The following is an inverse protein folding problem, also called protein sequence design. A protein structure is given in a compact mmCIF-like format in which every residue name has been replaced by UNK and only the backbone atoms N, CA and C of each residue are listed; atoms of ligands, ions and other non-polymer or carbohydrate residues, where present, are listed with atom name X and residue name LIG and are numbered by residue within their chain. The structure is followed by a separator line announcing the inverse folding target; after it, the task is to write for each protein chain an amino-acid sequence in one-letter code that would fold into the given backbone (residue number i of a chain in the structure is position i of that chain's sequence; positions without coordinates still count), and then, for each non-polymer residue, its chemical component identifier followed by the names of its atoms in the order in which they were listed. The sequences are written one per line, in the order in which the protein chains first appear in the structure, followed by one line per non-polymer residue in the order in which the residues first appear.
data_IF_554382281604
#
_entry.id   IF_554382281604
#
_cell.length_a   1.000
_cell.length_b   1.000
_cell.length_c   1.000
_cell.angle_alpha   90.00
_cell.angle_beta   90.00
_cell.angle_gamma   90.00
#
_symmetry.space_group_name_H-M   'P 1'
#
loop_
_entity.id
_entity.type
_entity.pdbx_description
1 polymer ?
#
# COMPACT_ATOMS: atom_id res chain seq x y z
N UNK A 1 -17.64 12.06 -27.06
CA UNK A 1 -17.08 10.78 -26.72
C UNK A 1 -16.14 10.70 -28.18
N UNK A 2 -14.39 11.06 -27.57
CA UNK A 2 -13.31 11.46 -29.15
C UNK A 2 -12.81 10.21 -29.36
N UNK A 3 -12.61 9.98 -31.04
CA UNK A 3 -12.44 8.66 -31.90
C UNK A 3 -11.01 8.43 -31.56
N UNK A 4 -10.19 8.97 -30.61
CA UNK A 4 -8.62 9.14 -30.10
C UNK A 4 -8.94 7.99 -29.08
N UNK A 5 -10.24 8.30 -27.96
CA UNK A 5 -10.47 7.22 -26.98
C UNK A 5 -10.84 5.34 -27.44
N UNK A 6 -11.88 5.71 -28.33
CA UNK A 6 -11.74 4.43 -28.95
C UNK A 6 -10.96 3.14 -29.06
N UNK A 7 -9.88 4.08 -29.98
CA UNK A 7 -8.46 3.41 -30.58
C UNK A 7 -7.66 2.77 -29.04
N UNK A 8 -7.39 3.19 -27.68
CA UNK A 8 -6.97 3.20 -26.72
C UNK A 8 -7.44 2.05 -26.08
N UNK A 9 -9.07 1.76 -26.51
CA UNK A 9 -9.76 0.74 -25.54
C UNK A 9 -9.19 -0.74 -26.29
N UNK A 10 -9.80 -0.16 -27.67
CA UNK A 10 -9.15 -1.74 -28.62
C UNK A 10 -7.79 -2.42 -28.40
N UNK A 11 -7.04 -1.22 -28.65
CA UNK A 11 -5.15 -1.86 -28.14
C UNK A 11 -5.50 -2.85 -26.41
N UNK A 12 -6.06 -2.34 -25.80
CA UNK A 12 -6.20 -2.57 -24.66
C UNK A 12 -6.93 -4.55 -24.39
N UNK A 13 -7.25 -4.87 -25.37
CA UNK A 13 -8.41 -6.11 -25.18
C UNK A 13 -7.30 -6.98 -25.29
N UNK A 14 -6.09 -7.31 -25.74
CA UNK A 14 -5.38 -8.32 -25.95
C UNK A 14 -4.65 -9.29 -24.96
N UNK A 15 -4.71 -10.31 -24.70
CA UNK A 15 -3.58 -11.04 -24.18
C UNK A 15 -2.89 -10.93 -23.38
N UNK A 16 -2.78 -11.14 -22.40
CA UNK A 16 -0.97 -11.11 -21.57
C UNK A 16 -0.43 -12.36 -21.71
N UNK A 17 0.55 -13.44 -22.60
CA UNK A 17 1.55 -13.98 -22.57
C UNK A 17 2.41 -14.20 -21.42
N UNK A 18 2.06 -14.53 -20.31
CA UNK A 18 2.62 -14.53 -19.30
C UNK A 18 3.58 -16.00 -19.26
N UNK A 19 4.81 -15.96 -19.61
CA UNK A 19 6.04 -17.04 -19.24
C UNK A 19 6.92 -16.70 -18.12
N UNK A 20 6.54 -17.10 -17.00
CA UNK A 20 7.57 -16.90 -16.16
C UNK A 20 8.40 -18.48 -15.60
N UNK A 21 9.08 -18.51 -16.17
CA UNK A 21 10.39 -19.57 -15.59
C UNK A 21 10.60 -19.51 -13.83
N UNK A 22 10.44 -19.91 -13.14
CA UNK A 22 11.12 -19.78 -11.58
C UNK A 22 12.62 -20.06 -11.64
N UNK A 23 13.43 -19.41 -11.41
CA UNK A 23 14.94 -19.83 -10.85
C UNK A 23 15.07 -20.15 -9.05
N UNK A 24 16.05 -21.47 -9.12
CA UNK A 24 16.05 -22.01 -7.96
C UNK A 24 16.68 -20.77 -6.94
N UNK A 25 16.41 -20.67 -5.98
CA UNK A 25 17.09 -19.74 -4.55
C UNK A 25 17.67 -20.90 -3.73
N UNK A 26 19.04 -20.45 -3.63
CA UNK A 26 19.54 -20.96 -1.97
C UNK A 26 20.00 -19.93 -1.61
N UNK A 27 19.29 -20.65 -0.17
CA UNK A 27 19.44 -19.57 1.36
C UNK A 27 20.53 -19.54 1.91
N UNK A 28 21.08 -18.26 1.76
CA UNK A 28 22.64 -18.20 2.40
C UNK A 28 21.65 -17.08 3.80
N UNK A 29 22.26 -17.55 4.87
CA UNK A 29 21.85 -16.93 6.25
C UNK A 29 22.66 -16.00 6.61
N UNK A 30 22.51 -14.41 6.88
CA UNK A 30 22.77 -13.40 7.45
C UNK A 30 22.78 -13.08 8.92
N UNK A 31 23.05 -13.47 9.82
CA UNK A 31 22.85 -13.08 11.29
C UNK A 31 23.54 -11.63 11.25
N UNK A 32 21.93 -11.03 12.15
CA UNK A 32 22.46 -9.84 12.87
C UNK A 32 23.21 -9.03 13.72
N UNK A 33 24.23 -8.42 13.53
CA UNK A 33 25.43 -7.75 14.39
C UNK A 33 26.02 -6.95 13.68
N UNK A 34 25.99 -5.53 13.27
CA UNK A 34 26.43 -4.62 12.86
C UNK A 34 26.09 -3.28 12.92
N UNK A 35 26.33 -2.34 13.57
CA UNK A 35 26.10 -0.78 13.71
C UNK A 35 26.34 0.06 12.45
N UNK A 36 25.51 1.52 12.55
CA UNK A 36 25.91 2.16 11.33
C UNK A 36 27.55 2.42 11.44
N UNK A 37 27.94 2.38 10.11
CA UNK A 37 29.21 2.12 10.02
C UNK A 37 29.26 2.80 8.64
N UNK A 38 30.63 3.79 8.63
CA UNK A 38 30.63 4.87 7.35
C UNK A 38 31.30 3.39 6.19
N UNK A 39 30.00 4.18 5.01
CA UNK A 39 30.29 3.58 3.52
C UNK A 39 31.33 4.48 2.94
N UNK A 40 33.10 4.18 3.68
CA UNK A 40 33.80 4.73 2.57
C UNK A 40 34.95 3.05 2.81
N UNK A 41 34.55 2.74 1.74
CA UNK A 41 35.89 1.64 0.94
C UNK A 41 34.70 1.55 0.02
N UNK A 42 35.05 1.67 -1.52
CA UNK A 42 35.03 0.34 -2.57
C UNK A 42 35.67 1.29 -3.44
N UNK A 43 37.12 1.57 -3.35
CA UNK A 43 38.03 2.08 -4.89
C UNK A 43 38.06 0.80 -5.99
N UNK A 44 37.01 1.07 -6.77
CA UNK A 44 36.19 0.24 -7.84
C UNK A 44 36.85 1.48 -9.34
N UNK A 45 37.30 0.67 -10.10
CA UNK A 45 37.03 1.85 -11.32
C UNK A 45 35.66 2.05 -12.07
N UNK A 46 35.40 3.27 -11.64
CA UNK A 46 34.58 4.17 -12.42
C UNK A 46 34.80 3.72 -14.09
N UNK A 47 34.14 3.50 -14.46
CA UNK A 47 33.60 2.88 -15.81
C UNK A 47 33.57 4.27 -16.58
N UNK A 48 34.84 4.79 -17.15
CA UNK A 48 34.88 5.87 -18.00
C UNK A 48 34.76 5.37 -19.26
N UNK A 49 34.05 6.07 -19.81
CA UNK A 49 33.61 5.58 -21.45
C UNK A 49 34.54 6.20 -22.27
N UNK A 50 36.02 5.48 -22.75
CA UNK A 50 36.72 6.03 -24.13
C UNK A 50 36.12 6.67 -24.79
N UNK A 51 36.13 7.72 -24.98
CA UNK A 51 35.36 8.95 -25.59
C UNK A 51 36.55 8.87 -26.89
N UNK A 52 36.56 8.70 -27.81
CA UNK A 52 37.01 8.78 -29.15
C UNK A 52 37.05 10.16 -29.67
N UNK A 53 38.03 10.90 -29.52
CA UNK A 53 37.64 12.43 -29.80
C UNK A 53 37.60 12.76 -31.72
N UNK A 54 37.71 11.56 -32.26
CA UNK A 54 37.61 11.42 -33.70
C UNK A 54 36.13 11.24 -34.37
N UNK A 55 35.69 11.35 -33.58
CA UNK A 55 33.83 10.96 -34.24
C UNK A 55 33.30 12.62 -34.13
N UNK A 56 33.86 13.33 -35.73
CA UNK A 56 32.23 14.21 -35.75
C UNK A 56 31.26 13.68 -36.01
N UNK A 57 30.44 13.43 -34.80
CA UNK A 57 29.20 12.95 -35.23
C UNK A 57 28.30 13.97 -35.75
N UNK A 58 27.37 13.23 -36.73
CA UNK A 58 26.42 14.01 -36.89
C UNK A 58 25.56 14.71 -35.48
N UNK A 59 25.28 15.76 -35.25
CA UNK A 59 24.33 16.41 -34.56
C UNK A 59 23.27 16.23 -34.68
N UNK A 60 22.80 15.62 -33.87
CA UNK A 60 21.35 15.32 -33.52
C UNK A 60 20.29 17.27 -33.52
N UNK A 61 20.22 17.30 -34.29
CA UNK A 61 19.66 18.80 -34.68
C UNK A 61 17.97 18.43 -33.85
N UNK A 62 17.73 18.17 -33.09
CA UNK A 62 16.49 17.94 -31.88
C UNK A 62 16.59 19.12 -30.61
N UNK A 63 15.48 19.90 -30.80
CA UNK A 63 14.99 20.87 -29.54
C UNK A 63 15.45 20.18 -28.48
N UNK A 64 16.47 20.49 -27.13
CA UNK A 64 16.82 20.05 -26.31
C UNK A 64 15.19 20.52 -25.28
N UNK A 65 14.91 19.05 -24.53
CA UNK A 65 14.06 19.90 -23.90
C UNK A 65 13.92 19.29 -22.09
N UNK A 66 13.75 20.11 -21.47
CA UNK A 66 14.63 19.54 -19.94
C UNK A 66 13.05 18.82 -19.42
N UNK A 67 13.41 18.01 -18.74
CA UNK A 67 12.71 17.35 -17.66
C UNK A 67 11.83 18.31 -17.01
N UNK A 68 10.67 18.36 -16.75
CA UNK A 68 9.75 19.55 -16.12
C UNK A 68 9.99 19.68 -14.87
N UNK A 69 10.57 20.64 -14.14
CA UNK A 69 10.88 20.98 -12.52
C UNK A 69 9.35 20.30 -12.19
N UNK A 70 8.59 20.50 -12.22
CA UNK A 70 6.94 19.98 -11.76
C UNK A 70 7.19 18.43 -11.56
N UNK A 71 8.04 17.46 -12.64
CA UNK A 71 8.23 16.33 -12.58
C UNK A 71 8.57 15.21 -11.46
N UNK A 72 7.17 14.56 -10.94
CA UNK A 72 7.75 14.21 -9.46
C UNK A 72 8.56 12.62 -9.60
N UNK A 73 7.84 12.08 -10.04
CA UNK A 73 8.86 10.44 -10.50
C UNK A 73 8.56 9.78 -11.76
N UNK A 74 9.87 9.40 -12.56
CA UNK A 74 9.36 8.36 -13.76
C UNK A 74 10.89 7.22 -13.78
N UNK A 75 10.15 6.58 -14.39
CA UNK A 75 11.34 5.59 -15.16
C UNK A 75 11.11 4.73 -16.41
N UNK A 76 12.38 4.72 -16.79
CA UNK A 76 12.41 4.08 -17.95
C UNK A 76 13.35 3.19 -17.89
N UNK A 77 13.35 1.94 -18.54
CA UNK A 77 14.44 1.21 -19.11
C UNK A 77 15.36 1.84 -20.79
N UNK A 78 16.54 1.85 -20.24
CA UNK A 78 17.54 2.87 -21.41
C UNK A 78 18.76 1.82 -21.51
N UNK A 79 18.88 2.44 -22.29
CA UNK A 79 20.58 1.80 -23.33
C UNK A 79 21.37 2.76 -23.11
N UNK A 80 22.52 2.68 -22.20
CA UNK A 80 23.93 3.94 -22.09
C UNK A 80 24.11 4.25 -23.81
N UNK A 81 25.29 5.17 -24.12
CA UNK A 81 25.74 5.26 -25.83
C UNK A 81 27.19 4.42 -25.46
N UNK A 82 26.98 3.99 -26.75
CA UNK A 82 28.16 3.08 -26.72
C UNK A 82 28.16 1.50 -26.62
N UNK A 83 26.85 1.31 -25.27
CA UNK A 83 26.91 -0.01 -24.81
C UNK A 83 26.59 -1.06 -25.61
N UNK A 84 26.99 -2.84 -25.85
CA UNK A 84 27.03 -3.59 -26.57
C UNK A 84 25.16 -3.41 -27.10
N UNK A 85 24.66 -4.18 -28.02
CA UNK A 85 23.35 -4.90 -28.14
C UNK A 85 23.14 -5.93 -27.29
N UNK A 86 21.69 -5.47 -26.60
CA UNK A 86 21.22 -6.48 -25.39
C UNK A 86 20.78 -5.75 -24.17
N UNK A 87 22.38 -4.60 -23.74
CA UNK A 87 22.23 -3.98 -22.90
C UNK A 87 20.86 -3.23 -22.34
N UNK A 88 20.79 -3.02 -21.07
CA UNK A 88 19.47 -2.53 -20.47
C UNK A 88 20.12 -2.00 -18.97
N UNK A 89 19.42 -0.81 -18.94
CA UNK A 89 19.52 -0.16 -17.97
C UNK A 89 18.07 0.63 -17.27
N UNK A 90 18.20 0.84 -15.80
CA UNK A 90 16.57 1.22 -15.76
C UNK A 90 17.29 2.76 -14.91
N UNK A 91 16.66 3.88 -15.61
CA UNK A 91 17.27 5.23 -15.23
C UNK A 91 15.90 5.37 -14.07
N UNK A 92 16.18 5.59 -12.94
CA UNK A 92 15.37 5.82 -12.12
C UNK A 92 15.58 7.44 -11.89
N UNK A 93 14.21 8.43 -11.76
CA UNK A 93 14.06 9.92 -11.25
C UNK A 93 12.81 10.05 -10.21
N UNK A 94 13.42 10.41 -9.32
CA UNK A 94 12.46 11.12 -7.90
C UNK A 94 13.05 11.83 -7.02
N UNK A 95 13.63 13.10 -7.62
CA UNK A 95 13.89 14.44 -6.91
C UNK A 95 13.47 14.11 -5.20
N UNK A 96 14.78 14.32 -4.35
CA UNK A 96 16.41 14.23 -4.49
C UNK A 96 16.93 13.07 -5.22
N UNK A 97 16.30 12.21 -5.20
CA UNK A 97 16.58 10.64 -5.73
C UNK A 97 16.57 10.43 -7.56
N UNK A 98 17.91 9.87 -7.64
CA UNK A 98 18.58 10.23 -9.20
C UNK A 98 18.95 8.29 -9.39
N UNK A 99 18.85 7.58 -9.57
CA UNK A 99 19.93 6.92 -9.68
C UNK A 99 19.61 5.64 -11.21
N UNK A 100 20.90 4.99 -11.20
CA UNK A 100 20.74 4.10 -12.96
C UNK A 100 20.90 2.57 -12.11
N UNK A 101 19.60 2.20 -12.80
CA UNK A 101 20.17 0.57 -11.96
C UNK A 101 20.26 -0.30 -12.94
N UNK A 102 21.74 -1.51 -13.06
CA UNK A 102 22.01 -2.45 -13.81
C UNK A 102 21.36 -4.31 -13.40
N UNK A 103 20.61 -3.91 -13.97
CA UNK A 103 19.52 -5.38 -13.24
C UNK A 103 20.44 -6.92 -13.49
N UNK A 104 21.39 -6.40 -14.61
CA UNK A 104 22.27 -7.53 -14.78
C UNK A 104 23.11 -8.26 -13.75
N UNK A 105 23.61 -7.15 -13.46
CA UNK A 105 24.85 -7.46 -12.34
C UNK A 105 24.48 -6.99 -10.84
N UNK A 106 23.05 -6.19 -11.21
CA UNK A 106 22.45 -5.74 -9.29
C UNK A 106 23.16 -4.71 -8.93
N UNK A 107 23.75 -3.92 -9.64
CA UNK A 107 24.46 -2.61 -9.46
C UNK A 107 23.83 -1.45 -9.81
N UNK A 108 23.55 -0.44 -8.36
CA UNK A 108 22.60 0.68 -8.32
C UNK A 108 23.94 1.96 -8.27
N UNK A 109 23.53 2.54 -9.06
CA UNK A 109 24.81 4.04 -9.57
C UNK A 109 23.79 4.95 -8.95
N UNK A 110 23.97 5.89 -8.22
CA UNK A 110 23.53 7.31 -7.44
C UNK A 110 23.63 8.38 -8.42
N UNK A 111 22.73 9.26 -9.02
CA UNK A 111 23.58 9.74 -9.89
C UNK A 111 23.51 11.28 -8.81
N UNK A 112 24.38 12.13 -9.62
CA UNK A 112 24.63 13.68 -8.42
C UNK A 112 23.28 14.80 -8.51
N UNK A 113 23.21 15.20 -6.94
CA UNK A 113 21.55 15.52 -7.09
C UNK A 113 21.67 16.79 -7.63
N UNK A 114 22.40 17.05 -8.51
CA UNK A 114 22.97 18.33 -9.14
C UNK A 114 22.61 18.14 -10.79
N UNK A 115 22.49 17.26 -10.63
CA UNK A 115 22.90 16.15 -12.90
C UNK A 115 21.06 17.09 -13.53
N UNK A 116 20.88 17.94 -14.53
CA UNK A 116 20.24 17.88 -14.84
C UNK A 116 19.29 16.96 -16.37
N UNK A 117 18.15 17.06 -16.29
CA UNK A 117 17.99 15.78 -17.22
C UNK A 117 17.30 16.43 -18.66
N UNK A 118 17.90 16.00 -19.84
CA UNK A 118 16.98 16.61 -20.78
C UNK A 118 16.50 15.58 -21.71
N UNK A 119 15.54 15.79 -22.58
CA UNK A 119 14.88 14.53 -23.70
C UNK A 119 15.37 15.52 -25.35
N UNK A 120 16.07 14.60 -25.46
CA UNK A 120 16.47 14.75 -26.99
C UNK A 120 15.46 13.62 -27.95
N UNK A 121 14.93 13.46 -28.83
CA UNK A 121 14.13 12.96 -29.24
C UNK A 121 13.78 11.43 -28.47
N UNK A 122 14.55 10.10 -28.67
CA UNK A 122 14.81 9.45 -28.43
C UNK A 122 15.47 9.02 -26.99
N UNK A 123 16.57 10.24 -26.97
CA UNK A 123 17.12 10.24 -25.65
C UNK A 123 16.74 10.78 -24.69
N UNK A 124 17.61 10.08 -23.38
CA UNK A 124 17.85 10.72 -22.05
C UNK A 124 18.86 11.56 -21.94
N UNK A 125 19.43 13.08 -21.59
CA UNK A 125 20.98 13.19 -21.43
C UNK A 125 20.88 13.86 -20.23
N UNK A 126 21.48 13.12 -19.38
CA UNK A 126 22.08 13.22 -18.17
C UNK A 126 23.26 14.56 -17.71
N UNK A 127 23.06 15.52 -17.88
CA UNK A 127 24.02 16.82 -17.57
C UNK A 127 24.42 16.66 -16.28
N UNK A 128 26.30 16.42 -15.34
CA UNK A 128 26.77 16.70 -14.47
C UNK A 128 27.78 17.11 -14.69
N UNK A 129 28.52 18.49 -13.97
CA UNK A 129 30.06 19.16 -14.34
C UNK A 129 30.47 18.92 -15.98
N UNK A 130 29.18 19.75 -16.79
CA UNK A 130 29.78 19.80 -17.87
C UNK A 130 29.93 18.30 -18.63
N UNK A 131 29.95 17.16 -18.12
CA UNK A 131 29.72 15.75 -18.48
C UNK A 131 28.33 15.07 -19.16
N UNK A 132 28.44 15.03 -20.34
CA UNK A 132 26.67 14.80 -20.63
C UNK A 132 26.72 12.70 -20.55
N UNK A 133 26.14 12.13 -20.30
CA UNK A 133 25.47 10.42 -19.97
C UNK A 133 24.23 10.32 -20.96
N UNK A 134 24.62 10.02 -22.32
CA UNK A 134 23.29 9.97 -23.13
C UNK A 134 22.59 7.96 -22.84
N UNK A 135 21.19 8.58 -22.96
CA UNK A 135 20.89 6.93 -22.93
C UNK A 135 19.69 7.06 -23.99
N UNK A 136 19.68 5.84 -24.88
CA UNK A 136 18.45 5.76 -25.79
C UNK A 136 17.24 4.42 -24.99
N UNK A 137 16.46 5.61 -24.83
CA UNK A 137 14.96 5.31 -23.99
C UNK A 137 14.08 4.05 -25.36
N UNK A 138 13.97 2.82 -24.79
CA UNK A 138 13.48 2.26 -25.56
C UNK A 138 11.90 1.89 -24.99
N UNK A 139 11.04 2.27 -24.42
CA UNK A 139 9.79 2.35 -24.53
C UNK A 139 9.32 3.43 -25.53
N UNK A 140 7.85 3.83 -25.51
CA UNK A 140 6.95 4.95 -26.03
C UNK A 140 8.31 5.86 -25.47
N UNK A 141 8.97 7.04 -26.19
CA UNK A 141 9.79 7.99 -25.54
C UNK A 141 8.55 9.33 -25.93
N UNK A 142 7.48 9.51 -26.89
CA UNK A 142 6.91 9.90 -26.71
C UNK A 142 5.88 10.32 -25.36
N UNK A 143 5.02 8.86 -24.86
CA UNK A 143 4.61 8.76 -23.96
C UNK A 143 5.73 9.51 -22.72
N UNK A 144 6.52 8.80 -22.75
CA UNK A 144 7.17 9.24 -21.53
C UNK A 144 7.38 10.48 -21.26
N UNK A 145 7.84 11.49 -22.40
CA UNK A 145 7.49 12.54 -22.36
C UNK A 145 6.85 13.24 -22.31
N UNK A 146 5.34 13.01 -22.70
CA UNK A 146 4.29 13.34 -22.09
C UNK A 146 3.64 13.47 -20.94
N UNK A 147 4.10 12.17 -19.91
CA UNK A 147 4.35 11.79 -18.56
C UNK A 147 5.01 12.85 -17.97
N UNK A 148 6.20 12.93 -18.43
CA UNK A 148 7.35 14.36 -17.45
C UNK A 148 6.53 15.46 -17.47
N UNK A 149 5.87 15.53 -18.48
CA UNK A 149 5.02 17.36 -19.04
C UNK A 149 3.86 17.17 -18.02
N UNK A 150 2.75 16.24 -17.94
CA UNK A 150 1.38 16.37 -17.80
C UNK A 150 1.53 16.01 -15.91
N UNK A 151 2.23 16.72 -15.34
CA UNK A 151 1.66 16.37 -14.02
C UNK A 151 0.30 15.98 -12.94
N UNK A 152 0.54 14.75 -13.25
CA UNK A 152 -1.12 14.33 -11.94
C UNK A 152 -0.12 14.85 -10.92
N UNK A 153 -0.39 15.39 -9.61
CA UNK A 153 0.71 15.59 -8.60
C UNK A 153 0.43 14.30 -7.79
N UNK A 154 0.32 13.42 -8.40
CA UNK A 154 0.12 12.06 -7.26
C UNK A 154 1.90 11.24 -7.57
N UNK A 155 2.31 10.78 -6.87
CA UNK A 155 3.70 10.01 -7.32
C UNK A 155 2.89 8.81 -7.47
N UNK A 156 1.95 8.03 -6.76
CA UNK A 156 1.62 6.69 -6.84
C UNK A 156 1.52 6.29 -8.21
N UNK A 157 0.40 7.28 -8.28
CA UNK A 157 -0.14 7.26 -10.29
C UNK A 157 1.18 7.08 -10.95
N UNK A 158 1.27 8.45 -11.29
CA UNK A 158 2.54 7.90 -11.73
C UNK A 158 4.04 7.28 -11.94
N UNK A 159 4.15 6.56 -11.24
CA UNK A 159 4.77 5.12 -10.75
C UNK A 159 4.07 4.18 -11.50
N UNK A 160 2.93 4.24 -11.30
CA UNK A 160 2.38 3.15 -12.40
C UNK A 160 1.84 3.17 -13.77
N UNK A 161 2.30 4.67 -14.28
CA UNK A 161 1.60 5.16 -15.38
C UNK A 161 3.00 4.62 -16.06
N UNK A 162 4.47 4.68 -15.23
CA UNK A 162 5.63 4.21 -15.64
C UNK A 162 5.55 3.15 -15.81
N UNK A 163 5.35 2.24 -14.71
CA UNK A 163 5.28 0.91 -14.81
C UNK A 163 4.21 0.34 -16.47
N UNK A 164 3.19 0.64 -16.53
CA UNK A 164 2.56 0.31 -17.58
C UNK A 164 2.92 0.16 -18.96
N UNK A 165 3.68 2.01 -19.06
CA UNK A 165 4.43 2.50 -20.23
C UNK A 165 5.44 1.06 -20.84
N UNK A 166 6.44 1.09 -19.69
CA UNK A 166 7.34 0.10 -19.72
C UNK A 166 6.98 -1.31 -19.68
N UNK A 167 6.23 -1.71 -19.23
CA UNK A 167 5.30 -2.72 -19.35
C UNK A 167 6.51 -3.81 -17.90
N UNK A 168 6.68 -3.11 -16.95
CA UNK A 168 7.52 -3.57 -15.94
C UNK A 168 7.82 -2.99 -14.52
N UNK A 169 7.67 -3.57 -13.75
CA UNK A 169 8.09 -3.23 -12.31
C UNK A 169 9.26 -3.01 -11.87
N UNK A 170 9.69 -2.05 -11.16
CA UNK A 170 11.09 -1.89 -10.95
C UNK A 170 11.85 -3.09 -9.79
N UNK A 171 12.63 -4.49 -10.47
CA UNK A 171 13.20 -5.03 -9.54
C UNK A 171 14.98 -4.58 -9.65
N UNK A 172 15.71 -5.18 -8.21
CA UNK A 172 15.34 -5.76 -6.98
C UNK A 172 14.44 -4.73 -6.51
N UNK A 173 13.46 -5.34 -5.88
CA UNK A 173 13.16 -4.16 -4.59
C UNK A 173 14.02 -3.96 -3.61
N UNK A 174 14.78 -4.56 -3.50
CA UNK A 174 15.86 -4.43 -2.37
C UNK A 174 16.88 -3.15 -2.60
N UNK A 175 16.99 -3.22 -3.88
CA UNK A 175 17.94 -2.08 -4.61
C UNK A 175 17.57 -0.64 -4.41
N UNK A 176 16.24 -0.75 -5.07
CA UNK A 176 15.12 0.25 -4.73
C UNK A 176 14.41 0.72 -3.79
N UNK A 177 14.41 -0.29 -2.77
CA UNK A 177 13.69 0.36 -1.50
C UNK A 177 14.18 1.10 -1.28
N UNK A 178 14.51 2.51 -1.18
CA UNK A 178 14.66 3.98 -0.89
C UNK A 178 13.59 4.50 -1.81
N UNK A 179 13.70 3.84 -2.91
CA UNK A 179 12.85 5.08 -4.36
C UNK A 179 11.29 3.91 -4.03
N UNK A 180 10.95 3.07 -3.88
CA UNK A 180 9.80 2.35 -3.54
C UNK A 180 9.22 3.04 -1.78
N UNK A 181 9.98 3.56 -1.09
CA UNK A 181 9.77 3.94 -0.07
C UNK A 181 8.96 5.11 0.23
N UNK A 182 9.95 5.91 -1.04
CA UNK A 182 9.43 7.16 -1.46
C UNK A 182 8.12 7.50 -2.10
N UNK A 183 7.82 6.49 -3.04
CA UNK A 183 7.01 6.61 -3.99
C UNK A 183 5.94 5.56 -3.66
N UNK A 184 5.86 4.80 -3.32
CA UNK A 184 4.52 3.45 -2.74
C UNK A 184 4.50 2.94 -1.64
N UNK A 185 5.76 3.23 -0.73
CA UNK A 185 5.72 2.61 0.87
C UNK A 185 5.13 3.69 1.29
N UNK A 186 3.77 3.87 1.60
CA UNK A 186 2.92 4.99 2.12
C UNK A 186 1.87 4.85 1.97
N UNK A 187 1.13 5.96 3.45
CA UNK A 187 -0.04 5.77 3.16
C UNK A 187 -1.29 6.07 1.89
N UNK A 188 -0.64 6.84 1.14
CA UNK A 188 -1.62 7.07 -0.24
C UNK A 188 -1.26 6.12 -1.18
N UNK A 189 -0.58 4.87 -1.37
CA UNK A 189 -0.83 3.93 -1.79
C UNK A 189 -1.56 2.65 -1.22
N UNK A 190 -1.57 3.08 -0.02
CA UNK A 190 -2.70 2.00 0.74
C UNK A 190 -3.83 2.41 0.54
N UNK A 191 -4.08 3.57 0.56
CA UNK A 191 -5.38 4.56 0.57
C UNK A 191 -5.96 3.88 -0.52
N UNK A 192 -5.14 4.61 -1.64
CA UNK A 192 -5.49 4.06 -2.83
C UNK A 192 -5.91 2.69 -3.23
N UNK A 193 -5.02 1.42 -2.66
CA UNK A 193 -4.86 0.14 -2.59
C UNK A 193 -6.66 -0.25 -2.44
N UNK A 194 -6.92 0.37 -1.27
CA UNK A 194 -8.58 -0.10 -0.38
C UNK A 194 -9.40 0.47 -1.01
N UNK A 195 -9.54 1.44 -2.32
CA UNK A 195 -10.45 1.80 -3.39
C UNK A 195 -11.10 0.26 -4.03
N UNK A 196 -10.21 -0.82 -3.89
CA UNK A 196 -10.12 -2.00 -4.67
C UNK A 196 -11.95 -2.22 -4.98
N UNK A 197 -12.75 -2.58 -5.42
CA UNK A 197 -13.83 -3.55 -4.77
C UNK A 197 -13.04 -4.90 -4.17
N UNK A 198 -14.34 -4.72 -2.90
CA UNK A 198 -13.88 -6.15 -1.94
C UNK A 198 -13.56 -7.34 -3.20
N UNK A 199 -14.61 -7.71 -3.40
CA UNK A 199 -13.93 -9.06 -4.03
C UNK A 199 -12.89 -9.59 -5.14
N UNK A 200 -11.54 -7.87 -4.96
CA UNK A 200 -10.58 -8.10 -5.28
C UNK A 200 -9.84 -9.18 -4.00
N UNK A 201 -10.21 -8.32 -3.03
CA UNK A 201 -9.48 -8.75 -1.42
C UNK A 201 -9.97 -10.76 -1.49
N UNK A 202 -9.26 -11.69 -1.15
CA UNK A 202 -9.03 -12.73 -0.21
C UNK A 202 -8.92 -12.68 1.18
N UNK A 203 -8.47 -13.27 2.34
CA UNK A 203 -8.07 -13.19 2.88
C UNK A 203 -6.77 -13.25 3.24
N UNK A 204 -6.08 -13.93 2.34
CA UNK A 204 -4.63 -13.56 2.33
C UNK A 204 -4.06 -12.13 1.99
N UNK A 205 -4.85 -11.84 1.19
CA UNK A 205 -4.12 -10.47 0.29
C UNK A 205 -4.60 -9.76 1.44
N UNK A 206 -5.68 -9.56 1.78
CA UNK A 206 -5.92 -8.53 3.15
C UNK A 206 -5.52 -8.47 4.30
N UNK A 207 -4.69 -9.64 4.94
CA UNK A 207 -3.71 -9.91 5.99
C UNK A 207 -2.29 -9.31 5.20
N UNK A 208 -2.09 -9.41 4.33
CA UNK A 208 -0.75 -8.71 3.51
C UNK A 208 -0.97 -7.52 3.41
N UNK A 209 -2.28 -6.76 3.17
CA UNK A 209 -2.66 -5.72 3.39
C UNK A 209 -2.40 -4.58 4.90
N UNK A 210 -2.81 -5.79 6.04
CA UNK A 210 -2.98 -5.27 7.13
C UNK A 210 -1.33 -4.94 7.49
N UNK A 211 -0.27 -6.14 7.13
CA UNK A 211 0.71 -6.39 7.92
C UNK A 211 1.89 -5.52 7.18
N UNK A 212 1.51 -4.74 5.58
CA UNK A 212 2.40 -3.70 4.96
C UNK A 212 2.41 -2.29 5.27
N UNK A 213 0.80 -2.23 5.69
CA UNK A 213 0.10 -1.12 6.29
C UNK A 213 0.78 -0.69 8.08
N UNK A 214 0.71 -1.56 8.51
CA UNK A 214 1.24 -2.13 9.89
C UNK A 214 1.95 -0.35 10.36
N UNK A 215 3.44 0.15 9.81
CA UNK A 215 3.92 0.80 10.08
C UNK A 215 3.62 2.56 10.07
N UNK A 216 1.85 2.48 9.25
CA UNK A 216 1.58 3.94 9.29
C UNK A 216 -0.41 3.83 9.40
N UNK A 217 -0.60 2.16 10.00
CA UNK A 217 -1.93 1.92 10.28
C UNK A 217 -2.71 2.71 10.97
N UNK A 218 -2.05 3.56 11.97
CA UNK A 218 -3.17 4.57 12.68
C UNK A 218 -3.63 5.81 11.60
N UNK A 219 -2.63 6.33 11.79
CA UNK A 219 -3.11 7.36 10.46
C UNK A 219 -3.40 6.89 9.11
N UNK A 220 -3.22 6.02 8.48
CA UNK A 220 -4.32 5.12 7.45
C UNK A 220 -5.75 4.71 8.12
N UNK A 221 -5.81 4.27 8.91
CA UNK A 221 -7.08 3.65 9.37
C UNK A 221 -7.95 5.05 9.91
N UNK A 222 -7.55 6.12 10.17
CA UNK A 222 -7.94 7.42 10.92
C UNK A 222 -8.36 7.63 9.18
N UNK A 223 -7.81 7.76 8.06
CA UNK A 223 -8.27 8.06 6.45
C UNK A 223 -9.16 7.44 6.43
N UNK A 224 -9.39 6.19 6.07
CA UNK A 224 -10.24 5.43 5.46
C UNK A 224 -11.61 5.36 6.83
N UNK A 225 -11.66 5.54 7.77
CA UNK A 225 -12.64 5.76 8.80
C UNK A 225 -13.29 7.03 8.81
N UNK A 226 -12.24 8.26 8.16
CA UNK A 226 -13.30 9.55 7.85
C UNK A 226 -13.57 9.87 6.76
N UNK A 227 -12.98 9.09 5.51
CA UNK A 227 -13.69 8.90 4.60
C UNK A 227 -15.22 8.36 4.37
N UNK A 228 -15.01 7.03 5.18
CA UNK A 228 -15.97 6.23 5.49
C UNK A 228 -17.55 7.21 6.33
N UNK A 229 -17.15 7.70 7.65
CA UNK A 229 -17.50 7.86 8.72
C UNK A 229 -18.34 9.39 7.75
N UNK A 230 -17.71 10.69 7.85
CA UNK A 230 -18.15 11.55 6.99
C UNK A 230 -19.29 11.84 6.27
N UNK A 231 -19.45 11.05 4.98
CA UNK A 231 -20.60 11.07 4.43
C UNK A 231 -21.64 10.55 4.81
N UNK A 232 -21.25 9.64 6.12
CA UNK A 232 -22.79 8.81 6.83
C UNK A 232 -23.97 9.91 7.98
N UNK A 233 -25.10 9.39 7.16
CA UNK A 233 -25.75 10.06 8.11
C UNK A 233 -26.30 9.19 9.44
N UNK A 234 -26.74 9.95 10.36
CA UNK A 234 -26.59 9.46 11.56
C UNK A 234 -27.47 8.24 12.18
N UNK A 235 -28.38 7.68 11.38
CA UNK A 235 -29.11 6.41 11.32
C UNK A 235 -28.20 5.00 11.33
N UNK A 236 -26.98 5.01 10.37
CA UNK A 236 -26.18 3.77 10.28
C UNK A 236 -26.03 3.47 11.76
N UNK A 237 -25.84 1.89 11.93
CA UNK A 237 -25.49 1.73 13.34
C UNK A 237 -24.36 0.69 13.18
N UNK A 238 -24.38 0.05 12.21
CA UNK A 238 -23.41 -1.15 11.58
C UNK A 238 -22.23 -0.59 10.43
N UNK A 239 -21.12 -1.09 9.97
CA UNK A 239 -20.58 -1.28 8.85
C UNK A 239 -21.52 -2.04 8.09
N UNK A 240 -21.51 -1.97 6.92
CA UNK A 240 -21.95 -2.87 5.87
C UNK A 240 -21.39 -3.65 5.38
N UNK A 241 -21.40 -5.17 5.32
CA UNK A 241 -20.98 -6.32 5.34
C UNK A 241 -20.09 -6.53 4.76
N UNK A 242 -20.40 -6.21 3.11
CA UNK A 242 -19.82 -6.32 2.45
C UNK A 242 -18.42 -5.00 1.46
N UNK A 243 -18.33 -4.18 3.37
CA UNK A 243 -16.78 -3.02 2.45
C UNK A 243 -15.68 -3.61 2.45
N UNK A 244 -14.94 -2.91 2.39
CA UNK A 244 -13.19 -3.29 2.61
C UNK A 244 -13.12 -3.01 3.57
N UNK A 245 -13.61 -1.91 4.87
CA UNK A 245 -13.02 -1.08 5.69
C UNK A 245 -14.02 -2.41 7.09
N UNK A 246 -14.79 -2.69 7.02
CA UNK A 246 -15.97 -3.61 7.41
C UNK A 246 -14.70 -5.16 7.93
N UNK A 247 -14.31 -5.75 6.81
CA UNK A 247 -13.57 -6.83 6.56
C UNK A 247 -11.75 -6.45 7.08
N UNK A 248 -11.55 -5.50 6.78
CA UNK A 248 -9.98 -4.76 7.43
C UNK A 248 -10.51 -5.19 8.97
N UNK A 249 -11.00 -4.07 9.79
CA UNK A 249 -11.23 -4.01 10.89
C UNK A 249 -12.15 -5.33 11.76
N UNK A 250 -12.60 -6.24 11.22
CA UNK A 250 -13.00 -8.08 11.03
C UNK A 250 -11.79 -8.77 11.66
N UNK A 251 -10.83 -8.39 10.29
CA UNK A 251 -9.56 -9.59 10.80
C UNK A 251 -8.45 -8.78 11.54
N UNK A 252 -8.49 -7.19 11.81
CA UNK A 252 -7.56 -6.66 12.71
C UNK A 252 -7.49 -7.43 14.37
N UNK A 253 -9.21 -7.13 14.37
CA UNK A 253 -9.52 -7.83 15.58
C UNK A 253 -9.59 -9.81 15.68
N UNK A 254 -9.57 -10.46 14.84
CA UNK A 254 -9.56 -11.69 14.78
C UNK A 254 -8.64 -12.42 15.05
N UNK A 255 -7.09 -11.36 14.70
CA UNK A 255 -5.75 -12.10 14.69
C UNK A 255 -5.69 -11.71 16.29
N UNK A 256 -5.96 -11.35 17.14
CA UNK A 256 -5.48 -10.53 18.49
C UNK A 256 -5.60 -11.87 19.22
N UNK A 257 -4.56 -12.46 19.47
CA UNK A 257 -3.93 -13.68 20.43
C UNK A 257 -5.63 -13.59 21.70
N UNK A 258 -5.50 -12.35 22.10
CA UNK A 258 -6.10 -12.61 23.63
C UNK A 258 -7.80 -12.99 22.92
N UNK A 259 -8.51 -12.51 21.45
CA UNK A 259 -9.29 -12.68 20.91
C UNK A 259 -9.92 -14.34 20.82
N UNK A 260 -9.01 -15.20 21.12
CA UNK A 260 -9.37 -16.43 20.80
C UNK A 260 -9.72 -16.95 22.22
N UNK A 261 -9.08 -16.54 22.95
CA UNK A 261 -9.08 -17.00 24.11
C UNK A 261 -11.02 -16.79 24.28
N UNK A 262 -11.45 -15.53 24.41
CA UNK A 262 -12.67 -14.68 24.26
C UNK A 262 -13.72 -15.92 23.17
N UNK A 263 -13.60 -15.79 21.94
CA UNK A 263 -13.75 -16.89 21.04
C UNK A 263 -14.31 -18.46 21.38
N UNK A 264 -13.53 -19.09 22.37
CA UNK A 264 -13.53 -20.18 23.14
C UNK A 264 -14.71 -20.40 24.18
N UNK A 265 -14.25 -19.31 24.60
CA UNK A 265 -15.78 -19.20 25.89
C UNK A 265 -16.97 -19.33 25.25
N UNK A 266 -16.89 -18.52 24.77
CA UNK A 266 -18.60 -18.07 23.82
C UNK A 266 -19.13 -19.50 22.92
N UNK A 267 -18.15 -19.86 22.12
CA UNK A 267 -18.36 -21.31 21.60
C UNK A 267 -18.56 -22.47 23.16
N UNK A 268 -17.82 -22.39 24.03
CA UNK A 268 -18.18 -23.49 24.91
C UNK A 268 -19.64 -23.72 25.91
N UNK A 269 -19.66 -21.98 26.17
CA UNK A 269 -20.90 -21.78 26.73
C UNK A 269 -22.54 -21.72 26.50
N UNK A 270 -23.55 -22.59 27.12
CA UNK A 270 -24.43 -22.60 27.18
C UNK A 270 -25.46 -21.17 26.54
N UNK A 271 -25.18 -20.56 27.47
CA UNK A 271 -25.52 -19.43 27.26
C UNK A 271 -24.49 -18.23 27.17
N UNK A 272 -24.66 -18.10 25.24
CA UNK A 272 -23.68 -17.36 24.64
C UNK A 272 -23.45 -15.74 24.94
N UNK A 273 -24.75 -15.21 25.13
CA UNK A 273 -24.62 -13.84 25.25
C UNK A 273 -24.31 -13.45 26.87
N UNK A 274 -24.65 -14.21 27.49
CA UNK A 274 -23.90 -14.01 29.24
C UNK A 274 -22.53 -14.58 29.13
N UNK A 275 -22.18 -14.95 28.25
CA UNK A 275 -20.76 -15.33 28.21
C UNK A 275 -19.56 -14.18 27.36
N UNK A 276 -20.73 -13.85 26.16
CA UNK A 276 -19.79 -12.52 25.55
C UNK A 276 -19.87 -11.40 26.41
N UNK A 277 -21.15 -11.08 27.30
CA UNK A 277 -20.83 -10.12 27.92
C UNK A 277 -19.58 -10.12 29.16
N UNK A 278 -19.95 -10.93 29.90
CA UNK A 278 -18.62 -11.74 31.33
C UNK A 278 -17.19 -11.56 30.17
N UNK A 279 -16.75 -11.76 28.76
CA UNK A 279 -15.93 -12.01 28.42
C UNK A 279 -15.27 -10.59 28.01
N UNK A 280 -16.06 -10.16 27.36
CA UNK A 280 -15.76 -8.52 26.94
C UNK A 280 -15.74 -7.72 27.93
N UNK A 281 -16.42 -7.70 29.21
CA UNK A 281 -16.15 -7.01 30.55
C UNK A 281 -14.05 -7.22 30.58
N UNK A 282 -13.58 -8.82 30.76
CA UNK A 282 -12.78 -8.77 30.92
C UNK A 282 -11.27 -8.08 29.71
N UNK A 283 -11.97 -7.23 28.94
CA UNK A 283 -11.10 -6.62 27.86
C UNK A 283 -10.40 -7.78 26.98
N UNK A 284 -10.81 -8.51 26.35
CA UNK A 284 -9.73 -9.93 25.61
C UNK A 284 -8.96 -9.27 24.12
N UNK A 285 -8.37 -7.66 24.55
CA UNK A 285 -7.68 -7.25 23.47
C UNK A 285 -6.39 -7.16 24.03
N UNK A 286 -5.31 -6.67 22.92
CA UNK A 286 -3.92 -6.09 23.22
C UNK A 286 -4.45 -4.56 22.99
N UNK A 287 -3.11 -4.11 23.29
CA UNK A 287 -3.01 -2.50 23.10
C UNK A 287 -3.57 -2.24 21.55
N UNK A 288 -2.73 -2.73 20.58
CA UNK A 288 -2.90 -2.79 19.29
C UNK A 288 -4.49 -2.61 18.64
N UNK A 289 -5.05 -4.14 19.18
CA UNK A 289 -6.75 -3.65 19.24
C UNK A 289 -7.58 -2.91 19.76
N UNK A 290 -7.42 -2.44 20.92
CA UNK A 290 -7.99 -1.02 21.85
C UNK A 290 -7.45 0.46 20.84
N UNK A 291 -6.33 0.47 20.18
CA UNK A 291 -6.01 1.28 19.57
C UNK A 291 -6.90 1.26 18.36
N UNK A 292 -7.20 0.13 17.71
CA UNK A 292 -7.79 0.37 16.54
C UNK A 292 -9.48 0.48 16.94
N UNK A 293 -9.74 0.20 17.73
CA UNK A 293 -11.03 0.68 17.88
C UNK A 293 -11.48 2.08 18.97
N UNK A 294 -10.27 2.41 19.25
CA UNK A 294 -10.41 3.77 19.98
C UNK A 294 -10.49 4.84 18.62
N UNK A 295 -10.02 4.66 17.38
CA UNK A 295 -9.59 4.97 16.12
C UNK A 295 -10.98 5.14 15.97
N UNK A 296 -11.76 3.69 16.03
CA UNK A 296 -12.83 4.22 15.47
C UNK A 296 -13.94 4.78 16.21
N UNK A 297 -13.81 4.98 17.37
CA UNK A 297 -14.72 5.90 18.26
C UNK A 297 -14.49 7.51 18.15
N UNK A 298 -13.08 7.76 18.18
CA UNK A 298 -12.55 8.72 18.02
C UNK A 298 -12.89 9.81 16.84
N UNK A 299 -12.65 8.79 15.26
CA UNK A 299 -13.33 9.24 14.19
C UNK A 299 -14.98 9.58 14.21
N UNK A 300 -15.64 8.99 14.64
CA UNK A 300 -16.85 9.25 14.91
C UNK A 300 -17.31 10.20 16.09
N UNK A 301 -16.84 10.38 17.17
CA UNK A 301 -17.08 11.30 17.83
C UNK A 301 -16.68 13.00 17.12
N UNK A 302 -15.38 12.89 16.44
CA UNK A 302 -15.44 14.03 15.52
C UNK A 302 -16.47 14.19 14.47
N UNK A 303 -17.03 13.48 13.66
CA UNK A 303 -18.45 13.73 13.34
C UNK A 303 -19.83 14.26 13.60
N UNK A 304 -20.14 13.43 14.50
CA UNK A 304 -20.91 13.11 15.56
C UNK A 304 -20.62 13.46 17.16
N UNK A 305 -20.19 14.47 17.50
CA UNK A 305 -20.28 14.90 18.94
C UNK A 305 -21.34 14.20 20.20
N UNK A 306 -20.73 13.28 21.20
CA UNK A 306 -22.02 13.30 21.88
C UNK A 306 -22.83 11.60 21.14
N UNK A 307 -22.70 11.36 20.28
CA UNK A 307 -23.06 9.79 20.11
C UNK A 307 -22.88 9.19 20.57
N UNK A 308 -24.44 7.79 20.45
CA UNK A 308 -23.86 6.34 20.61
C UNK A 308 -23.06 5.60 19.48
N UNK A 309 -23.25 6.60 18.12
CA UNK A 309 -22.80 5.97 16.84
C UNK A 309 -21.24 4.69 16.95
N UNK A 310 -19.97 5.68 17.59
CA UNK A 310 -19.02 4.90 17.35
C UNK A 310 -18.70 3.54 18.73
N UNK A 311 -20.00 3.76 19.44
CA UNK A 311 -19.64 2.17 20.30
C UNK A 311 -21.12 1.43 19.92
N UNK A 312 -21.71 1.85 18.93
CA UNK A 312 -22.93 1.13 18.05
C UNK A 312 -21.46 0.07 17.26
N UNK A 313 -21.15 1.00 16.60
CA UNK A 313 -20.09 0.09 15.34
C UNK A 313 -18.74 -0.51 15.89
N UNK A 314 -17.87 0.02 17.07
CA UNK A 314 -17.38 -0.88 17.97
C UNK A 314 -17.99 -2.26 18.13
N UNK A 315 -19.15 -2.10 18.62
CA UNK A 315 -20.20 -3.55 19.24
C UNK A 315 -20.43 -4.20 17.99
N UNK A 316 -20.90 -3.86 16.88
CA UNK A 316 -20.29 -4.72 15.73
C UNK A 316 -20.03 -5.41 15.27
N UNK A 317 -18.25 -4.51 14.82
CA UNK A 317 -17.37 -5.40 15.00
C UNK A 317 -17.23 -6.59 15.77
N UNK A 318 -17.36 -6.40 17.23
CA UNK A 318 -16.56 -7.55 18.50
C UNK A 318 -17.87 -8.20 18.32
N UNK A 319 -19.06 -8.43 18.17
CA UNK A 319 -20.16 -9.22 18.25
C UNK A 319 -19.96 -10.07 16.67
N UNK A 320 -19.65 -9.54 15.51
CA UNK A 320 -19.50 -10.23 14.73
C UNK A 320 -18.00 -11.06 14.07
N UNK A 321 -16.80 -10.48 14.88
CA UNK A 321 -15.88 -11.22 14.85
C UNK A 321 -16.47 -13.11 16.10
N UNK A 322 -16.98 -12.52 17.25
CA UNK A 322 -17.48 -13.88 17.37
C UNK A 322 -18.53 -14.66 17.08
N UNK A 323 -19.51 -13.73 16.35
CA UNK A 323 -20.87 -14.84 15.63
C UNK A 323 -19.86 -15.65 14.33
N UNK A 324 -18.90 -14.95 13.29
CA UNK A 324 -18.31 -15.06 12.57
C UNK A 324 -17.40 -16.77 12.91
N UNK A 325 -16.89 -16.87 14.12
CA UNK A 325 -16.45 -18.01 14.62
C UNK A 325 -17.12 -19.22 15.13
N UNK A 326 -18.16 -18.61 15.55
CA UNK A 326 -19.38 -19.31 15.86
C UNK A 326 -20.26 -20.13 14.94
N UNK A 327 -20.11 -19.43 13.92
CA UNK A 327 -20.80 -20.12 12.32
C UNK A 327 -19.56 -21.06 11.81
N UNK A 328 -18.50 -20.25 11.64
CA UNK A 328 -17.21 -21.69 11.27
C UNK A 328 -17.21 -22.81 12.07
N UNK A 329 -17.40 -22.82 13.50
CA UNK A 329 -18.13 -24.19 14.21
C UNK A 329 -19.23 -24.87 14.18
N UNK A 330 -20.11 -24.57 12.95
CA UNK A 330 -21.34 -25.41 13.05
C UNK A 330 -22.47 -24.75 13.85
N UNK A 331 -22.16 -23.67 14.58
CA UNK A 331 -22.95 -23.17 15.89
C UNK A 331 -23.73 -22.11 15.37
N UNK A 332 -24.68 -21.77 14.36
CA UNK A 332 -25.26 -20.80 14.21
C UNK A 332 -26.44 -20.17 14.89
N UNK A 333 -27.26 -20.94 15.54
CA UNK A 333 -28.06 -20.88 16.82
C UNK A 333 -27.47 -19.56 17.42
N UNK A 334 -26.07 -19.90 18.21
CA UNK A 334 -25.32 -19.35 18.82
C UNK A 334 -24.75 -17.77 18.28
N UNK A 335 -24.67 -17.54 17.31
CA UNK A 335 -24.19 -16.74 16.46
C UNK A 335 -25.55 -16.09 16.30
N UNK A 336 -26.53 -16.19 15.97
CA UNK A 336 -27.53 -15.74 15.77
C UNK A 336 -28.44 -15.14 17.47
N UNK A 337 -28.40 -15.55 18.35
CA UNK A 337 -28.13 -15.27 19.47
C UNK A 337 -27.30 -14.01 19.93
N UNK A 338 -26.16 -14.39 19.49
CA UNK A 338 -25.03 -12.99 20.01
C UNK A 338 -25.39 -11.80 19.06
N UNK A 339 -25.80 -11.92 17.81
CA UNK A 339 -26.16 -10.76 16.93
C UNK A 339 -27.60 -9.97 17.45
N UNK A 340 -28.00 -10.76 18.00
CA UNK A 340 -29.52 -10.07 19.03
C UNK A 340 -28.95 -8.87 19.73
N UNK A 341 -27.91 -8.58 20.24
CA UNK A 341 -26.89 -8.03 21.15
C UNK A 341 -26.75 -6.61 19.98
N UNK A 342 -26.66 -6.66 18.86
CA UNK A 342 -26.37 -5.50 18.03
C UNK A 342 -27.54 -4.30 18.70
N UNK A 343 -26.80 -2.72 17.72
CA UNK A 343 -27.45 -1.50 18.32
C UNK A 343 -27.40 -1.65 19.81
N UNK A 344 -26.97 -1.61 20.43
CA UNK A 344 -26.72 -2.02 22.32
C UNK A 344 -28.10 -2.53 22.74
N UNK A 345 -28.98 -3.50 21.97
CA UNK A 345 -30.15 -4.44 22.11
C UNK A 345 -30.04 -5.15 23.66
N UNK A 346 -30.91 -5.64 24.24
CA UNK A 346 -30.94 -6.33 25.25
C UNK A 346 -30.95 -7.75 25.27
N UNK A 347 -31.83 -7.79 24.20
CA UNK A 347 -31.62 -9.94 23.48
C UNK A 347 -32.08 -10.50 24.85
N UNK A 348 -31.37 -11.52 25.16
CA UNK A 348 -32.11 -12.19 26.19
C UNK A 348 -31.41 -12.01 27.43
N UNK A 349 -30.63 -11.28 27.49
CA UNK A 349 -29.80 -10.83 28.98
C UNK A 349 -30.53 -10.12 30.01
N UNK A 350 -30.63 -10.64 31.46
CA UNK A 350 -31.17 -10.26 31.97
C UNK A 350 -31.09 -8.58 32.87
N UNK A 351 -31.62 -7.74 33.08
CA UNK A 351 -31.35 -6.70 33.83
C UNK A 351 -30.04 -6.27 33.88
N UNK A 352 -29.61 -6.78 34.73
CA UNK A 352 -28.17 -6.32 35.37
C UNK A 352 -27.34 -6.96 34.15
N UNK A 353 -27.06 -7.45 33.62
CA UNK A 353 -26.17 -7.96 32.88
C UNK A 353 -26.03 -7.00 31.45
N UNK A 354 -27.76 -6.70 31.00
CA UNK A 354 -27.49 -5.73 30.05
C UNK A 354 -26.87 -4.15 30.50
N UNK A 355 -27.14 -3.68 31.37
CA UNK A 355 -26.91 -2.51 32.50
C UNK A 355 -24.71 -2.51 32.28
N UNK A 356 -24.58 -3.97 32.96
CA UNK A 356 -23.35 -4.00 32.48
C UNK A 356 -22.19 -3.82 31.21
N UNK A 357 -23.39 -4.49 30.10
CA UNK A 357 -22.73 -4.44 29.18
C UNK A 357 -22.74 -2.70 28.41
N UNK A 358 -23.48 -2.59 28.81
CA UNK A 358 -23.42 -1.26 28.42
C UNK A 358 -22.41 -0.15 28.98
N UNK A 359 -22.03 -0.76 30.11
CA UNK A 359 -20.93 0.19 30.63
C UNK A 359 -20.05 -0.60 30.02
N UNK A 360 -19.10 -1.47 29.67
CA UNK A 360 -18.15 -2.27 29.06
C UNK A 360 -18.03 -1.26 27.88
N UNK A 361 -19.11 -1.35 27.07
CA UNK A 361 -19.01 -0.91 25.85
C UNK A 361 -18.71 0.76 25.67
N UNK A 362 -18.73 1.41 26.92
CA UNK A 362 -17.71 3.16 26.86
C UNK A 362 -16.49 2.88 26.66
N UNK A 363 -15.67 1.48 27.16
CA UNK A 363 -14.79 1.83 27.70
C UNK A 363 -13.33 2.07 26.42
N UNK A 364 -13.90 2.03 25.87
CA UNK A 364 -13.01 2.17 24.13
C UNK A 364 -12.99 3.39 23.74
N UNK A 365 -13.77 4.62 24.36
CA UNK A 365 -13.14 6.14 24.54
C UNK A 365 -11.83 6.37 25.04
N UNK A 366 -11.55 5.42 25.95
CA UNK A 366 -10.15 5.53 26.47
C UNK A 366 -9.43 4.76 25.28
N UNK A 367 -8.26 5.80 25.37
CA UNK A 367 -6.70 5.37 24.49
C UNK A 367 -5.79 4.70 25.36
N UNK A 368 -5.47 3.47 24.95
CA UNK A 368 -4.59 2.44 25.84
C UNK A 368 -3.20 3.29 26.04
N UNK A 369 -3.07 3.09 27.70
CA UNK A 369 -2.03 4.16 27.86
C UNK A 369 -0.57 3.59 27.48
N UNK A 370 0.13 4.77 27.14
CA UNK A 370 1.83 4.32 26.41
C UNK A 370 1.52 3.30 25.19
N UNK A 371 0.80 2.88 24.61
CA UNK A 371 0.93 2.02 23.30
C UNK A 371 1.65 3.21 22.55
N UNK A 372 2.62 2.76 21.48
CA UNK A 372 3.37 3.46 20.83
C UNK A 372 3.40 1.86 19.73
N UNK A 373 2.91 2.46 18.46
CA UNK A 373 3.09 1.72 17.36
C UNK A 373 3.97 1.12 16.75
N UNK A 374 4.07 0.14 16.35
CA UNK A 374 5.60 -0.43 15.92
C UNK A 374 5.80 -0.23 14.42
N UNK A 375 6.46 1.11 14.09
CA UNK A 375 6.57 1.83 13.40
C UNK A 375 8.00 1.09 11.92
N UNK A 376 7.97 -0.22 12.50
CA UNK A 376 9.43 -1.17 11.43
C UNK A 376 9.68 -2.70 11.43
N UNK A 377 9.33 -3.47 10.79
CA UNK A 377 9.57 -5.29 10.67
C UNK A 377 10.00 -5.74 8.99
N UNK A 378 10.14 -6.70 9.11
CA UNK A 378 10.92 -7.38 7.88
C UNK A 378 9.63 -8.36 7.22
N UNK A 379 8.73 -8.52 8.21
CA UNK A 379 7.50 -8.62 7.34
C UNK A 379 6.38 -7.98 6.81
N UNK A 380 6.78 -6.79 7.02
CA UNK A 380 5.66 -5.64 6.31
C UNK A 380 6.61 -5.51 4.91
N UNK A 381 7.87 -5.76 5.09
CA UNK A 381 8.38 -5.44 3.72
C UNK A 381 8.12 -7.00 2.46
N UNK A 382 7.87 -7.74 2.94
CA UNK A 382 7.70 -8.98 2.67
C UNK A 382 6.12 -8.76 2.04
N UNK A 383 5.10 -8.57 2.55
CA UNK A 383 3.77 -7.88 2.30
C UNK A 383 3.57 -6.98 2.00
N UNK A 384 4.62 -5.79 1.43
CA UNK A 384 4.29 -4.98 0.95
C UNK A 384 4.90 -5.41 -0.72
N UNK A 385 5.70 -6.18 -0.67
CA UNK A 385 6.01 -6.59 -2.33
C UNK A 385 5.01 -7.31 -2.93
N UNK A 386 3.80 -7.93 -2.01
CA UNK A 386 2.83 -8.68 -2.19
C UNK A 386 1.86 -7.78 -2.83
N UNK A 387 1.61 -6.95 -2.29
CA UNK A 387 0.75 -6.02 -2.35
C UNK A 387 0.98 -4.69 -3.37
N UNK A 388 2.15 -4.91 -3.93
CA UNK A 388 2.74 -4.29 -5.16
C UNK A 388 2.22 -5.21 -6.31
N UNK A 389 2.63 -6.28 -5.92
CA UNK A 389 2.42 -7.42 -7.40
C UNK A 389 1.48 -7.80 -7.38
N UNK A 390 -0.08 -7.66 -6.29
CA UNK A 390 -1.26 -7.37 -6.46
C UNK A 390 -1.91 -6.09 -7.47
N UNK A 391 -1.26 -5.19 -6.77
CA UNK A 391 -1.64 -4.00 -7.91
C UNK A 391 -1.36 -4.14 -9.18
N UNK A 392 -0.09 -4.20 -9.70
CA UNK A 392 0.73 -4.73 -10.89
C UNK A 392 0.12 -5.05 -11.46
N UNK A 393 -0.79 -6.18 -11.66
CA UNK A 393 -2.03 -7.86 -11.94
C UNK A 393 -2.76 -6.68 -12.24
N UNK A 394 -3.38 -6.13 -11.21
CA UNK A 394 -4.60 -5.23 -11.86
C UNK A 394 -4.04 -3.69 -11.79
N UNK A 395 -3.18 -3.34 -12.85
CA UNK A 395 -2.39 -1.99 -13.23
C UNK A 395 -4.09 -1.49 -14.15
N UNK A 396 -4.44 -1.70 -14.71
CA UNK A 396 -5.44 -0.60 -15.37
C UNK A 396 -6.58 -0.36 -14.75
N UNK A 397 -6.94 -1.07 -13.17
CA UNK A 397 -7.93 -0.96 -12.47
C UNK A 397 -7.59 0.50 -11.34
N UNK A 398 -6.01 -0.01 -11.54
CA UNK A 398 -5.63 0.72 -10.05
C UNK A 398 -4.80 2.16 -11.11
N UNK A 399 -5.10 2.74 -12.30
CA UNK A 399 -4.75 3.55 -12.96
C UNK A 399 -5.66 4.58 -12.28
N UNK A 400 -7.25 4.25 -12.87
CA UNK A 400 -8.63 5.00 -12.54
C UNK A 400 -8.70 4.77 -11.50
N UNK A 401 -8.11 3.91 -10.52
CA UNK A 401 -8.61 4.47 -8.84
C UNK A 401 -7.56 5.33 -8.63
N UNK A 402 -6.25 5.42 -9.00
CA UNK A 402 -5.67 6.88 -8.56
C UNK A 402 -6.09 7.89 -9.26
N UNK A 403 -6.78 7.84 -10.67
CA UNK A 403 -7.08 9.10 -11.33
C UNK A 403 -8.97 9.60 -11.21
N UNK A 404 -9.45 8.74 -10.57
CA UNK A 404 -10.46 9.43 -9.66
C UNK A 404 -10.43 9.87 -8.43
N UNK A 405 -9.05 9.85 -8.18
CA UNK A 405 -8.69 10.23 -6.46
C UNK A 405 -7.65 11.06 -6.55
N UNK A 406 -7.32 11.70 -7.46
CA UNK A 406 -5.99 13.16 -7.51
C UNK A 406 -6.26 14.01 -6.74
N UNK A 407 -7.38 14.21 -6.18
CA UNK A 407 -7.60 15.54 -5.23
C UNK A 407 -7.15 15.31 -3.68
N UNK A 408 -6.75 14.17 -3.06
CA UNK A 408 -5.80 13.89 -2.07
C UNK A 408 -4.57 14.26 -1.80
#
# INVERSE_FOLDING_TARGET
MNEKFRELEEYFKQPINNSFTKPKQERVLITSQGSVGDFSMFDKEIWEPKFNDNSKGKHLFRTRKPVDVTCRVFFSLVKPQGAPNGTRFILLYSPPLYAILDQANEELEMIPKDAQFYFEGRYIIVSFNNVERIYSIKSDAKKLYDLTKNNNSDEVLQFFLCCQLNRYLVPPIFLTNPFYNKVVNNERFFFLASKYPYEYYNDETLDNYIRASEPFIDTLLELLLDEFIKPLEYEISQFPKGSFLYHLLLMMIDEDENITIFKTACEKSRKPQEAFVLGYEIMPLNDRSKMVLHLVYSVCEKYFPGSTLGIKLINSIMLNVIANHLNLKKLGFKADLILQLENLQQGTLTPSLYKRYTIIANEFKSQPANFILNRKGTFSYDSFIIMVNFTWMHITDFIKICEANKVY
#
